data_IF_546236722385
#
_entry.id   IF_546236722385
#
_cell.length_a   1.000
_cell.length_b   1.000
_cell.length_c   1.000
_cell.angle_alpha   90.00
_cell.angle_beta   90.00
_cell.angle_gamma   90.00
#
_symmetry.space_group_name_H-M   'P 1'
#
loop_
_entity.id
_entity.type
_entity.pdbx_description
1 polymer ?
#
# COMPACT_ATOMS: atom_id res chain seq x y z
N UNK A 1 -17.84 -28.87 29.06
CA UNK A 1 -16.37 -29.40 28.15
C UNK A 1 -16.32 -28.48 27.16
N UNK A 2 -15.43 -27.78 27.10
CA UNK A 2 -15.12 -26.78 26.00
C UNK A 2 -15.08 -26.49 24.66
N UNK A 3 -15.40 -26.42 23.46
CA UNK A 3 -14.85 -26.47 21.86
C UNK A 3 -14.43 -24.94 21.96
N UNK A 4 -12.87 -25.28 21.36
CA UNK A 4 -12.14 -24.58 21.26
C UNK A 4 -12.58 -23.21 20.65
N UNK A 5 -12.10 -21.85 20.90
CA UNK A 5 -11.89 -20.82 20.12
C UNK A 5 -11.34 -21.01 19.03
N UNK A 6 -11.67 -19.92 17.66
CA UNK A 6 -11.61 -19.71 16.52
C UNK A 6 -12.26 -18.33 15.72
N UNK A 7 -11.25 -17.38 17.16
CA UNK A 7 -11.53 -16.30 16.18
C UNK A 7 -10.89 -16.25 14.92
N UNK A 8 -11.64 -15.72 14.33
CA UNK A 8 -11.00 -15.93 12.87
C UNK A 8 -11.53 -14.31 12.11
N UNK A 9 -10.37 -13.67 12.99
CA UNK A 9 -10.28 -12.26 12.11
C UNK A 9 -9.60 -12.06 10.57
N UNK A 10 -10.42 -13.00 9.74
CA UNK A 10 -9.94 -12.78 8.38
C UNK A 10 -10.80 -11.21 7.87
N UNK A 11 -9.70 -10.26 7.26
CA UNK A 11 -10.21 -9.43 6.34
C UNK A 11 -11.25 -8.07 6.57
N UNK A 12 -11.35 -7.35 7.42
CA UNK A 12 -11.83 -6.03 7.41
C UNK A 12 -10.98 -5.04 7.14
N UNK A 13 -10.19 -5.21 5.74
CA UNK A 13 -9.81 -4.31 4.86
C UNK A 13 -10.54 -4.51 3.45
N UNK A 14 -11.75 -4.54 4.26
CA UNK A 14 -12.69 -5.01 2.54
C UNK A 14 -13.06 -3.51 2.57
N UNK A 15 -13.13 -3.29 0.84
CA UNK A 15 -13.57 -1.98 0.14
C UNK A 15 -12.81 -0.36 0.54
N UNK A 16 -11.27 -0.53 1.11
CA UNK A 16 -10.20 0.82 0.68
C UNK A 16 -9.82 0.32 -0.53
N UNK A 17 -9.85 1.09 -1.56
CA UNK A 17 -9.09 0.97 -2.68
C UNK A 17 -8.14 1.25 -3.47
N UNK A 18 -7.12 0.37 -2.19
CA UNK A 18 -5.67 0.32 -2.61
C UNK A 18 -4.96 -0.03 -4.25
N UNK A 19 -4.61 0.46 -4.56
CA UNK A 19 -4.07 0.51 -5.77
C UNK A 19 -2.04 1.38 -5.84
N UNK A 20 -1.43 0.10 -6.84
CA UNK A 20 0.00 0.73 -6.87
C UNK A 20 0.32 0.45 -8.21
N UNK A 21 0.63 1.32 -9.11
CA UNK A 21 1.20 1.34 -10.13
C UNK A 21 2.82 1.58 -10.61
N UNK A 22 3.52 1.00 -11.67
CA UNK A 22 4.91 1.82 -12.07
C UNK A 22 4.71 3.06 -12.59
N UNK A 23 5.43 3.61 -12.51
CA UNK A 23 5.81 4.91 -13.60
C UNK A 23 7.23 4.60 -14.32
N UNK A 24 7.00 4.17 -15.51
CA UNK A 24 8.73 3.86 -15.99
C UNK A 24 9.30 5.12 -16.47
N UNK A 25 8.47 6.04 -16.98
CA UNK A 25 9.02 7.49 -16.89
C UNK A 25 9.86 8.01 -15.68
N UNK A 26 9.38 7.56 -14.68
CA UNK A 26 10.20 8.25 -13.65
C UNK A 26 11.29 6.85 -12.65
N UNK A 27 11.10 5.81 -13.12
CA UNK A 27 11.70 4.33 -11.99
C UNK A 27 11.22 4.52 -10.72
N UNK A 28 9.56 5.25 -10.68
CA UNK A 28 9.15 4.91 -9.13
C UNK A 28 7.89 4.12 -9.21
N UNK A 29 7.66 3.71 -8.29
CA UNK A 29 6.36 3.15 -7.81
C UNK A 29 5.14 4.20 -6.84
N UNK A 30 4.66 4.13 -7.49
CA UNK A 30 2.95 5.06 -6.55
C UNK A 30 2.17 3.66 -5.64
N UNK A 31 1.67 4.74 -4.65
CA UNK A 31 0.80 3.63 -4.08
C UNK A 31 -0.69 4.63 -3.73
N UNK A 32 -1.46 4.73 -3.94
CA UNK A 32 -2.87 5.43 -4.17
C UNK A 32 -3.53 4.63 -2.84
N UNK A 33 -3.42 6.02 -1.75
CA UNK A 33 -5.24 4.86 -0.83
C UNK A 33 -6.09 6.27 -0.62
N UNK A 34 -7.19 5.15 -0.10
CA UNK A 34 -8.22 6.19 -0.81
C UNK A 34 -8.57 7.60 0.29
N UNK A 35 -7.79 6.95 0.96
CA UNK A 35 -8.25 8.75 2.30
C UNK A 35 -7.13 9.50 2.37
N UNK A 36 -6.83 10.49 2.85
CA UNK A 36 -5.99 11.38 3.76
C UNK A 36 -6.16 11.43 4.90
N UNK A 37 -6.91 10.50 5.48
CA UNK A 37 -7.40 9.71 7.19
C UNK A 37 -6.39 8.63 7.07
N UNK A 38 -5.17 8.51 7.31
CA UNK A 38 -4.66 7.60 8.03
C UNK A 38 -4.51 6.97 9.51
N UNK A 39 -5.83 6.90 9.33
CA UNK A 39 -6.57 6.15 10.60
C UNK A 39 -6.17 4.79 9.92
N UNK A 40 -5.67 4.51 8.64
CA UNK A 40 -5.05 3.02 8.44
C UNK A 40 -3.83 2.84 9.15
N UNK A 41 -3.88 2.62 10.52
CA UNK A 41 -2.82 2.27 11.48
C UNK A 41 -1.40 3.46 11.02
N UNK A 42 -1.20 3.39 12.26
CA UNK A 42 0.25 4.45 12.29
C UNK A 42 1.08 3.50 12.22
N UNK A 43 0.95 1.87 12.16
CA UNK A 43 1.94 1.00 11.43
C UNK A 43 2.24 1.12 10.02
N UNK A 44 1.27 0.89 8.92
CA UNK A 44 1.18 1.11 7.72
C UNK A 44 2.16 1.82 7.05
N UNK A 45 1.62 3.76 7.57
CA UNK A 45 2.63 4.90 7.56
C UNK A 45 4.12 4.71 7.66
N UNK A 46 4.20 4.01 8.81
CA UNK A 46 5.76 4.02 9.12
C UNK A 46 6.50 2.62 8.31
N UNK A 47 5.79 1.68 8.15
CA UNK A 47 5.81 0.47 7.12
C UNK A 47 6.82 0.92 5.56
N UNK A 48 5.17 1.65 5.16
CA UNK A 48 5.97 2.61 3.82
C UNK A 48 7.16 3.38 4.16
N UNK A 49 7.50 4.60 5.29
CA UNK A 49 8.47 5.27 5.43
C UNK A 49 9.58 3.86 5.33
N UNK A 50 9.62 3.18 6.04
CA UNK A 50 10.95 1.78 5.97
C UNK A 50 10.75 1.41 5.02
N UNK A 51 9.82 1.36 3.89
CA UNK A 51 9.93 0.41 2.38
C UNK A 51 10.90 1.64 1.75
N UNK A 52 11.04 2.54 2.22
CA UNK A 52 11.29 4.05 1.56
C UNK A 52 10.41 4.61 0.54
N UNK A 53 9.26 4.93 0.58
CA UNK A 53 8.02 5.69 0.30
C UNK A 53 8.59 7.25 0.72
N UNK A 54 8.02 8.16 0.09
CA UNK A 54 7.98 9.32 0.62
C UNK A 54 6.08 10.04 0.18
N UNK A 55 5.84 10.44 1.34
CA UNK A 55 4.28 11.09 0.85
C UNK A 55 4.45 12.29 0.11
N UNK A 56 3.52 12.13 -1.43
CA UNK A 56 3.37 13.34 -1.93
C UNK A 56 2.45 14.12 -1.99
N UNK A 57 2.33 15.31 -1.12
CA UNK A 57 0.95 16.01 -0.01
C UNK A 57 0.70 16.50 -1.37
N UNK A 58 1.09 16.65 -2.82
CA UNK A 58 0.68 17.75 -4.46
C UNK A 58 -0.43 17.14 -5.07
N UNK A 59 -0.34 15.40 -4.64
CA UNK A 59 -0.69 14.55 -5.65
C UNK A 59 -1.29 13.21 -4.56
N UNK A 60 -1.00 13.57 -3.66
CA UNK A 60 -2.28 12.92 -2.42
C UNK A 60 -1.50 11.56 -2.50
N UNK A 61 -0.43 10.81 -2.88
CA UNK A 61 -0.01 9.41 -3.06
C UNK A 61 1.41 9.34 -2.59
N UNK A 62 1.63 8.20 -1.90
CA UNK A 62 3.30 7.50 -2.02
C UNK A 62 3.72 7.24 -3.13
N UNK A 63 4.94 7.86 -2.79
CA UNK A 63 6.20 7.76 -4.17
C UNK A 63 7.52 6.87 -3.12
N UNK A 64 7.71 5.73 -4.21
CA UNK A 64 9.37 5.31 -3.77
C UNK A 64 10.31 4.99 -5.04
N UNK A 65 11.61 5.16 -4.87
CA UNK A 65 12.19 4.73 -6.33
C UNK A 65 11.93 2.76 -5.79
N UNK A 66 11.81 2.32 -7.60
CA UNK A 66 11.68 0.77 -7.76
C UNK A 66 13.26 -0.04 -6.65
N UNK A 67 12.54 -0.30 -5.59
CA UNK A 67 13.54 -1.36 -4.69
C UNK A 67 12.76 -2.65 -4.20
N UNK A 68 13.58 -3.90 -3.93
CA UNK A 68 12.48 -4.51 -3.61
C UNK A 68 11.84 -4.96 -2.32
N UNK A 69 12.18 -3.96 -1.30
CA UNK A 69 11.35 -3.86 -0.34
C UNK A 69 10.07 -2.66 -0.38
N UNK A 70 10.44 -2.16 -1.49
CA UNK A 70 8.83 -1.54 -1.91
C UNK A 70 7.75 -2.04 -2.82
N UNK A 71 8.62 -3.04 -3.80
CA UNK A 71 7.41 -3.95 -4.48
C UNK A 71 7.09 -5.06 -3.62
N UNK A 72 7.14 -5.81 -2.80
CA UNK A 72 7.40 -6.65 -1.59
C UNK A 72 6.21 -6.23 -0.60
N UNK A 73 6.15 -4.77 -0.64
CA UNK A 73 5.56 -4.28 0.45
C UNK A 73 4.03 -4.00 -0.51
N UNK A 74 3.84 -3.34 -1.29
CA UNK A 74 3.21 -3.29 -2.49
C UNK A 74 2.11 -4.09 -2.68
N UNK A 75 2.85 -5.60 -2.86
CA UNK A 75 2.34 -6.69 -3.39
C UNK A 75 2.06 -7.42 -2.26
N UNK A 76 2.03 -7.43 -0.91
CA UNK A 76 1.81 -7.87 0.21
C UNK A 76 0.36 -6.71 0.51
N UNK A 77 0.38 -5.54 0.05
CA UNK A 77 -0.75 -4.54 0.52
C UNK A 77 -2.04 -4.65 -0.89
N UNK A 78 -1.76 -4.66 -1.86
CA UNK A 78 -2.35 -4.53 -2.85
C UNK A 78 -2.64 -5.49 -3.68
N UNK A 79 -2.30 -7.33 -3.51
CA UNK A 79 -2.01 -8.19 -4.46
C UNK A 79 -1.32 -8.06 -5.69
N UNK A 80 -1.30 -7.02 -6.32
CA UNK A 80 -0.65 -6.50 -7.67
C UNK A 80 -0.24 -5.16 -7.61
N UNK A 81 0.91 -5.20 -8.52
CA UNK A 81 1.20 -3.85 -8.91
C UNK A 81 0.90 -3.74 -10.19
N UNK A 82 0.13 -2.30 -10.84
CA UNK A 82 -1.00 -2.29 -12.33
C UNK A 82 0.98 -1.59 -12.66
N UNK A 83 0.55 -1.57 -14.29
CA UNK A 83 1.70 -0.58 -14.90
C UNK A 83 0.87 0.93 -14.86
N UNK A 84 1.25 1.78 -14.58
CA UNK A 84 0.68 3.18 -14.89
C UNK A 84 0.99 3.52 -16.66
N UNK A 85 -0.39 3.00 -17.18
CA UNK A 85 -1.12 3.22 -18.53
C UNK A 85 -0.21 4.83 -19.05
N UNK A 86 0.58 4.68 -19.69
CA UNK A 86 1.22 6.36 -20.38
C UNK A 86 -0.41 6.31 -20.92
N UNK A 87 -0.43 7.50 -20.86
CA UNK A 87 -2.01 8.58 -21.93
C UNK A 87 -1.39 9.72 -22.81
#
# INVERSE_FOLDING_TARGET
MPKSAGTSVSSEIDSVYLEATYSPADRKLRFFTPAPDLDVSENLFNRLMEAGFRWDSKHYVFVAPIKRSAIELLIKLCGKIGDERMA
#
